data_IF_275346519723
#
_entry.id   IF_275346519723
#
_cell.length_a   1.000
_cell.length_b   1.000
_cell.length_c   1.000
_cell.angle_alpha   90.00
_cell.angle_beta   90.00
_cell.angle_gamma   90.00
#
_symmetry.space_group_name_H-M   'P 1'
#
loop_
_entity.id
_entity.type
_entity.pdbx_description
1 polymer ?
#
# COMPACT_ATOMS: atom_id res chain seq x y z
N UNK A 1 -37.97 19.35 -6.00
CA UNK A 1 -36.99 18.40 -6.90
C UNK A 1 -36.21 17.25 -5.77
N UNK A 2 -36.75 16.00 -6.59
CA UNK A 2 -36.26 14.76 -6.27
C UNK A 2 -35.47 14.76 -6.73
N UNK A 3 -33.91 14.91 -6.06
CA UNK A 3 -32.99 13.64 -7.23
C UNK A 3 -32.60 12.48 -6.48
N UNK A 4 -32.32 12.22 -7.90
CA UNK A 4 -32.74 10.60 -8.25
C UNK A 4 -31.35 9.93 -7.78
N UNK A 5 -31.28 9.30 -6.65
CA UNK A 5 -29.77 8.29 -6.90
C UNK A 5 -29.70 7.36 -7.88
N UNK A 6 -29.10 7.18 -8.60
CA UNK A 6 -28.32 6.62 -9.79
C UNK A 6 -27.35 5.06 -8.19
N UNK A 7 -28.03 4.19 -8.17
CA UNK A 7 -27.63 3.57 -7.69
C UNK A 7 -27.20 1.94 -9.16
N UNK A 8 -25.99 2.46 -9.23
CA UNK A 8 -25.21 1.32 -10.32
C UNK A 8 -24.55 0.33 -9.70
N UNK A 9 -25.55 -0.65 -9.85
CA UNK A 9 -25.39 -2.33 -9.46
C UNK A 9 -24.96 -2.30 -10.42
N UNK A 10 -23.40 -2.89 -9.96
CA UNK A 10 -22.14 -3.34 -10.05
C UNK A 10 -22.20 -4.91 -10.46
N UNK A 11 -23.15 -5.61 -11.45
CA UNK A 11 -23.29 -7.10 -11.06
C UNK A 11 -21.95 -7.38 -11.32
N UNK A 12 -21.65 -8.24 -10.09
CA UNK A 12 -20.48 -9.49 -10.52
C UNK A 12 -20.04 -10.02 -12.06
N UNK A 13 -19.64 -9.74 -12.45
CA UNK A 13 -18.78 -9.94 -13.90
C UNK A 13 -19.01 -11.45 -13.59
N UNK A 14 -19.95 -11.98 -13.71
CA UNK A 14 -20.08 -13.58 -14.36
C UNK A 14 -19.12 -14.40 -15.30
N UNK A 15 -18.35 -15.09 -14.57
CA UNK A 15 -17.36 -16.00 -15.59
C UNK A 15 -17.93 -16.17 -16.48
N UNK A 16 -18.30 -15.73 -17.78
CA UNK A 16 -19.06 -16.74 -18.65
C UNK A 16 -18.02 -17.54 -19.26
N UNK A 17 -18.17 -19.10 -19.74
CA UNK A 17 -17.52 -20.27 -19.84
C UNK A 17 -18.44 -21.01 -21.08
N UNK A 18 -17.67 -21.57 -21.83
CA UNK A 18 -17.89 -21.96 -22.93
C UNK A 18 -17.11 -23.59 -22.90
N UNK A 19 -18.09 -24.60 -22.80
CA UNK A 19 -17.00 -26.33 -22.56
C UNK A 19 -16.24 -25.96 -20.96
N UNK A 20 -16.83 -25.33 -20.24
CA UNK A 20 -15.97 -25.25 -19.19
C UNK A 20 -14.73 -24.14 -18.85
N UNK A 21 -14.11 -23.53 -19.74
CA UNK A 21 -13.42 -22.81 -20.02
C UNK A 21 -13.90 -21.39 -20.46
N UNK A 22 -13.47 -20.53 -19.91
CA UNK A 22 -13.68 -18.84 -20.13
C UNK A 22 -13.19 -18.46 -21.12
N UNK A 23 -14.48 -17.62 -21.39
CA UNK A 23 -14.57 -17.16 -22.44
C UNK A 23 -14.20 -16.04 -22.93
N UNK A 24 -13.34 -15.27 -21.53
CA UNK A 24 -12.85 -13.94 -21.58
C UNK A 24 -11.57 -13.85 -20.36
N UNK A 25 -10.79 -14.48 -20.53
CA UNK A 25 -9.41 -15.35 -19.34
C UNK A 25 -8.70 -13.84 -19.33
N UNK A 26 -8.63 -13.13 -18.14
CA UNK A 26 -7.41 -12.00 -18.07
C UNK A 26 -6.14 -12.39 -17.98
N UNK A 27 -5.49 -11.43 -18.62
CA UNK A 27 -4.09 -12.25 -18.53
C UNK A 27 -3.50 -11.47 -16.67
N UNK A 28 -4.21 -10.89 -16.04
CA UNK A 28 -4.01 -10.53 -14.49
C UNK A 28 -5.03 -11.00 -13.36
N UNK A 29 -4.33 -10.98 -12.68
CA UNK A 29 -4.56 -11.72 -11.26
C UNK A 29 -5.79 -10.06 -10.56
N UNK A 30 -6.82 -11.01 -10.39
CA UNK A 30 -8.11 -10.20 -9.84
C UNK A 30 -8.73 -11.24 -8.51
N UNK A 31 -9.55 -10.32 -7.61
CA UNK A 31 -10.19 -10.54 -6.13
C UNK A 31 -10.56 -11.92 -6.33
N UNK A 32 -11.17 -12.65 -7.74
CA UNK A 32 -11.71 -13.91 -7.96
C UNK A 32 -10.79 -14.94 -7.97
N UNK A 33 -9.59 -14.51 -8.83
CA UNK A 33 -8.48 -15.39 -8.26
C UNK A 33 -8.19 -16.19 -6.69
N UNK A 34 -8.15 -14.92 -6.19
CA UNK A 34 -7.71 -15.20 -4.57
C UNK A 34 -8.93 -15.52 -3.92
N UNK A 35 -10.12 -15.59 -4.16
CA UNK A 35 -11.59 -15.49 -3.29
C UNK A 35 -11.30 -16.68 -2.15
N UNK A 36 -11.43 -16.41 -1.00
CA UNK A 36 -11.46 -17.88 -0.11
C UNK A 36 -10.18 -18.81 0.41
N UNK A 37 -9.05 -18.23 -0.73
CA UNK A 37 -7.83 -18.62 -0.54
C UNK A 37 -6.89 -17.51 -0.28
N UNK A 38 -5.86 -17.69 0.39
CA UNK A 38 -4.55 -17.17 -0.04
C UNK A 38 -3.53 -17.74 -1.13
N UNK A 39 -2.64 -17.35 -2.16
CA UNK A 39 -1.81 -17.63 -2.83
C UNK A 39 -0.21 -16.78 -2.33
N UNK A 40 0.68 -17.87 -1.94
CA UNK A 40 1.93 -17.70 -2.17
C UNK A 40 2.27 -17.37 -3.36
N UNK A 41 3.43 -16.38 -4.03
CA UNK A 41 3.73 -16.54 -5.61
C UNK A 41 5.14 -15.85 -5.54
N UNK A 42 6.00 -16.78 -5.93
CA UNK A 42 7.70 -16.01 -6.15
C UNK A 42 7.73 -15.01 -7.80
N UNK A 43 7.92 -13.96 -7.15
CA UNK A 43 8.13 -13.14 -8.61
C UNK A 43 8.99 -13.64 -9.35
N UNK A 44 9.29 -13.62 -10.37
CA UNK A 44 10.36 -13.56 -11.80
C UNK A 44 10.33 -12.34 -12.51
N UNK A 45 9.86 -11.47 -12.24
CA UNK A 45 10.11 -10.37 -12.99
C UNK A 45 9.35 -8.89 -12.71
N UNK A 46 9.55 -7.66 -12.97
CA UNK A 46 9.05 -6.96 -12.75
C UNK A 46 9.16 -5.65 -13.81
N UNK A 47 7.70 -5.53 -14.42
CA UNK A 47 7.98 -4.72 -15.60
C UNK A 47 7.01 -3.50 -16.01
N UNK A 48 6.96 -2.52 -16.29
CA UNK A 48 6.14 -1.65 -16.89
C UNK A 48 5.54 -1.37 -17.92
N UNK A 49 4.18 -1.87 -17.74
CA UNK A 49 3.19 -2.39 -18.98
C UNK A 49 2.41 -1.12 -19.40
N UNK A 50 2.25 -0.77 -20.42
CA UNK A 50 0.89 -0.14 -21.28
C UNK A 50 -0.61 -0.30 -20.85
N UNK A 51 -1.44 -0.12 -20.13
CA UNK A 51 -2.80 -0.70 -19.26
C UNK A 51 -3.56 0.42 -20.16
N UNK A 52 -4.70 -0.17 -20.49
CA UNK A 52 -6.06 0.30 -21.04
C UNK A 52 -7.01 1.01 -20.00
N UNK A 53 -7.26 2.21 -19.52
CA UNK A 53 -8.28 2.28 -18.58
C UNK A 53 -9.51 1.97 -19.32
N UNK A 54 -10.84 1.90 -18.23
CA UNK A 54 -12.10 2.09 -18.99
C UNK A 54 -12.81 3.12 -19.25
N UNK A 55 -11.67 4.33 -19.68
CA UNK A 55 -12.08 5.58 -19.97
C UNK A 55 -11.38 5.72 -21.41
N UNK A 56 -10.67 4.71 -21.94
CA UNK A 56 -10.20 4.99 -23.08
C UNK A 56 -8.96 5.44 -23.49
N UNK A 57 -8.51 5.95 -22.03
CA UNK A 57 -6.84 6.22 -21.66
C UNK A 57 -5.43 4.98 -21.40
N UNK A 58 -4.28 5.57 -21.82
CA UNK A 58 -3.35 4.28 -21.31
C UNK A 58 -3.16 4.90 -20.24
N UNK A 59 -2.22 3.93 -19.36
CA UNK A 59 -1.58 4.42 -18.30
C UNK A 59 -0.61 3.52 -18.20
N UNK A 60 0.78 3.39 -17.62
CA UNK A 60 2.10 2.88 -17.72
C UNK A 60 1.74 2.48 -16.06
N UNK A 61 1.96 1.34 -15.78
CA UNK A 61 1.98 0.69 -14.13
C UNK A 61 2.85 -0.62 -14.54
N UNK A 62 3.29 -0.93 -12.99
CA UNK A 62 4.36 -1.67 -12.38
C UNK A 62 3.17 -2.69 -12.84
N UNK A 63 4.34 -3.81 -12.96
CA UNK A 63 3.35 -5.65 -13.06
C UNK A 63 4.90 -6.17 -12.91
N UNK A 64 3.94 -7.59 -11.72
CA UNK A 64 4.70 -8.01 -11.57
C UNK A 64 4.22 -9.77 -12.49
N UNK A 65 5.47 -10.56 -12.40
CA UNK A 65 5.18 -11.86 -13.09
C UNK A 65 5.59 -12.90 -12.14
N UNK A 66 5.18 -14.04 -12.24
CA UNK A 66 5.16 -14.97 -11.03
C UNK A 66 5.97 -16.47 -11.75
N UNK A 67 6.31 -17.69 -11.14
CA UNK A 67 6.82 -18.79 -11.65
C UNK A 67 5.74 -19.74 -11.44
N UNK A 68 4.70 -19.35 -9.98
CA UNK A 68 3.26 -20.71 -10.18
C UNK A 68 2.05 -20.44 -11.19
N UNK A 69 2.22 -18.87 -12.00
CA UNK A 69 0.58 -18.73 -12.44
C UNK A 69 1.33 -18.33 -13.68
N UNK A 70 0.69 -18.02 -15.12
CA UNK A 70 0.64 -17.31 -16.14
C UNK A 70 0.50 -15.91 -16.14
N UNK A 71 -0.53 -15.58 -14.91
CA UNK A 71 -1.02 -14.26 -14.75
C UNK A 71 -0.33 -13.74 -14.13
N UNK A 72 -0.13 -11.96 -14.77
CA UNK A 72 0.36 -10.90 -14.18
C UNK A 72 -0.68 -10.19 -12.96
N UNK A 73 0.47 -9.85 -12.07
CA UNK A 73 -0.09 -8.81 -10.99
C UNK A 73 -0.25 -7.54 -11.60
N UNK A 74 -0.89 -6.44 -11.74
CA UNK A 74 -0.62 -4.90 -11.55
C UNK A 74 -0.58 -4.60 -10.17
N UNK A 75 0.52 -4.29 -9.93
CA UNK A 75 1.41 -3.54 -8.73
C UNK A 75 0.52 -2.09 -8.51
N UNK A 76 -0.10 -2.26 -7.33
CA UNK A 76 -0.93 -0.50 -7.63
C UNK A 76 0.10 -0.21 -6.12
N UNK A 77 0.24 1.01 -5.71
CA UNK A 77 0.71 1.82 -4.72
C UNK A 77 0.72 0.95 -3.40
N UNK A 78 -0.49 0.51 -3.15
CA UNK A 78 -0.50 0.01 -1.86
C UNK A 78 0.30 -1.45 -2.04
N UNK A 79 0.16 -2.57 -3.07
CA UNK A 79 0.66 -3.74 -2.82
C UNK A 79 2.21 -3.16 -3.49
N UNK A 80 2.37 -2.16 -3.87
CA UNK A 80 4.11 -1.90 -3.95
C UNK A 80 4.49 -1.49 -2.54
N UNK A 81 3.69 -0.98 -1.74
CA UNK A 81 4.20 -0.28 -0.37
C UNK A 81 4.87 -2.01 0.67
N UNK A 82 3.61 -2.66 0.30
CA UNK A 82 3.93 -3.98 1.05
C UNK A 82 4.62 -4.92 0.49
N UNK A 83 5.09 -4.51 -1.01
CA UNK A 83 6.44 -5.58 -1.14
C UNK A 83 7.89 -4.89 -0.50
N UNK A 84 7.88 -3.65 -0.48
CA UNK A 84 9.04 -2.55 -0.25
C UNK A 84 8.82 -2.89 1.14
N UNK A 85 8.10 -2.96 2.30
CA UNK A 85 8.34 -3.62 3.68
C UNK A 85 8.90 -4.56 3.81
N UNK A 86 8.47 -5.59 2.59
CA UNK A 86 8.74 -7.37 2.96
C UNK A 86 10.30 -7.41 2.52
N UNK A 87 10.47 -6.36 1.36
CA UNK A 87 12.19 -6.52 0.21
C UNK A 87 12.84 -5.86 -0.06
N UNK A 88 12.44 -4.57 0.65
CA UNK A 88 13.30 -3.18 0.38
C UNK A 88 12.86 -2.33 -0.58
N UNK A 89 12.95 -1.57 -0.85
CA UNK A 89 13.18 -0.27 -2.18
C UNK A 89 13.34 -0.54 -3.33
N UNK A 90 13.71 -1.74 -3.75
CA UNK A 90 14.50 -1.95 -5.19
C UNK A 90 13.74 -2.98 -6.14
N UNK A 91 12.78 -2.45 -7.04
CA UNK A 91 12.46 -3.63 -7.81
C UNK A 91 13.16 -4.80 -7.80
N UNK A 92 14.47 -4.29 -8.69
CA UNK A 92 15.31 -5.53 -8.99
C UNK A 92 15.50 -6.40 -8.08
N UNK A 93 15.26 -6.48 -6.78
CA UNK A 93 15.98 -7.43 -5.87
C UNK A 93 14.68 -8.18 -5.33
N UNK A 94 13.66 -7.44 -6.19
CA UNK A 94 12.10 -8.56 -5.65
C UNK A 94 11.90 -10.18 -7.01
N UNK A 95 12.92 -10.21 -7.21
CA UNK A 95 12.71 -11.21 -8.35
C UNK A 95 13.64 -12.11 -7.49
N UNK A 96 12.75 -13.02 -7.22
CA UNK A 96 12.92 -14.78 -6.54
C UNK A 96 12.40 -14.61 -5.28
N UNK A 97 11.84 -13.00 -4.77
CA UNK A 97 10.90 -13.31 -3.54
C UNK A 97 9.89 -13.88 -3.55
N UNK A 98 9.46 -14.27 -2.44
CA UNK A 98 7.71 -14.70 -2.56
C UNK A 98 6.77 -13.49 -1.37
N UNK A 99 5.68 -13.23 -2.25
CA UNK A 99 4.40 -12.75 -1.44
C UNK A 99 3.00 -13.38 -1.75
N UNK A 100 2.24 -13.20 -0.57
CA UNK A 100 1.26 -14.07 -0.50
C UNK A 100 -0.03 -13.04 -0.43
N UNK A 101 -0.67 -13.38 -1.66
CA UNK A 101 -2.08 -12.27 -2.10
C UNK A 101 -2.99 -13.08 -1.07
N UNK A 102 -3.91 -12.07 -0.74
CA UNK A 102 -5.50 -12.13 -0.29
C UNK A 102 -6.54 -11.40 -0.74
N UNK A 103 -7.62 -11.72 -1.28
CA UNK A 103 -8.86 -11.15 -1.06
C UNK A 103 -9.41 -10.23 0.55
N UNK A 104 -9.13 -8.79 -0.01
CA UNK A 104 -9.92 -8.01 1.13
C UNK A 104 -10.85 -7.15 0.13
N UNK A 105 -11.79 -6.31 0.98
CA UNK A 105 -12.59 -5.48 0.55
C UNK A 105 -11.77 -4.03 0.77
N UNK A 106 -11.29 -2.95 -0.33
CA UNK A 106 -11.38 -1.53 -0.60
C UNK A 106 -12.15 -0.63 -0.75
N UNK A 107 -12.06 0.48 -0.80
CA UNK A 107 -12.32 1.45 -1.10
C UNK A 107 -12.00 2.09 -2.68
N UNK A 108 -13.24 1.62 -3.58
CA UNK A 108 -12.50 2.00 -4.87
C UNK A 108 -13.70 3.21 -5.94
N UNK A 109 -13.96 4.41 -6.14
CA UNK A 109 -14.69 4.72 -7.20
C UNK A 109 -15.88 4.72 -6.53
N UNK A 110 -15.89 5.55 -4.55
CA UNK A 110 -17.19 5.85 -4.06
C UNK A 110 -17.86 4.58 -3.58
N UNK A 111 -17.51 3.32 -3.63
CA UNK A 111 -18.08 2.04 -3.65
C UNK A 111 -17.02 0.99 -3.00
N UNK A 112 -17.57 -0.09 -1.75
CA UNK A 112 -16.47 -0.99 -1.84
C UNK A 112 -16.13 -2.17 -2.66
N UNK A 113 -15.04 -2.19 -3.01
CA UNK A 113 -15.01 -3.17 -4.22
C UNK A 113 -13.87 -4.53 -2.95
N UNK A 114 -14.17 -5.61 -3.94
CA UNK A 114 -13.30 -6.36 -4.22
C UNK A 114 -11.51 -6.24 -4.35
N UNK A 115 -10.45 -6.30 -3.81
CA UNK A 115 -9.29 -6.00 -4.45
C UNK A 115 -8.39 -7.17 -3.83
N UNK A 116 -6.82 -7.30 -4.54
CA UNK A 116 -6.24 -8.08 -3.97
C UNK A 116 -5.29 -7.17 -3.22
N UNK A 117 -4.70 -8.10 -2.30
CA UNK A 117 -3.52 -7.30 -1.17
C UNK A 117 -2.61 -8.50 -0.91
N UNK A 118 -0.94 -7.69 -0.64
CA UNK A 118 -0.46 -8.30 -0.20
C UNK A 118 0.01 -8.62 1.27
N UNK A 119 0.30 -9.98 1.71
CA UNK A 119 0.25 -9.86 3.12
C UNK A 119 1.79 -9.20 3.64
N UNK A 120 1.57 -8.58 4.86
CA UNK A 120 3.31 -7.69 5.49
C UNK A 120 3.80 -9.03 5.97
N UNK A 121 3.24 -10.07 6.17
CA UNK A 121 3.46 -10.78 6.95
C UNK A 121 4.00 -12.36 5.78
N UNK A 122 5.61 -13.05 5.53
CA UNK A 122 5.48 -14.39 5.20
C UNK A 122 5.54 -15.33 5.56
N UNK A 123 4.76 -16.08 5.43
CA UNK A 123 4.65 -17.33 6.29
C UNK A 123 5.80 -18.31 6.10
N UNK A 124 6.61 -17.61 5.16
CA UNK A 124 8.13 -18.87 5.54
C UNK A 124 9.23 -17.83 6.49
N UNK A 125 8.64 -17.26 6.45
CA UNK A 125 9.56 -16.00 7.04
C UNK A 125 8.72 -14.99 8.96
N UNK A 126 8.64 -16.40 9.80
CA UNK A 126 7.74 -15.73 11.03
C UNK A 126 9.21 -15.41 11.51
N UNK A 127 8.84 -13.40 11.58
CA UNK A 127 9.25 -12.30 12.60
C UNK A 127 11.04 -11.99 12.21
N UNK A 128 11.09 -12.15 10.48
CA UNK A 128 12.65 -11.22 10.26
C UNK A 128 12.11 -10.01 9.19
N UNK A 129 12.49 -8.99 8.88
CA UNK A 129 12.52 -8.40 7.40
C UNK A 129 13.88 -9.10 7.34
N UNK A 130 13.70 -9.21 5.69
CA UNK A 130 14.82 -10.11 4.72
C UNK A 130 16.30 -9.16 4.90
N UNK A 131 16.56 -9.62 6.15
CA UNK A 131 18.27 -9.07 5.96
C UNK A 131 18.87 -9.72 4.68
N UNK A 132 19.10 -9.19 3.74
CA UNK A 132 19.70 -9.49 2.54
C UNK A 132 19.82 -7.74 1.91
N UNK A 133 19.98 -6.55 2.61
CA UNK A 133 20.42 -5.73 1.50
C UNK A 133 21.23 -4.79 2.14
N UNK A 134 22.78 -4.66 2.54
CA UNK A 134 23.56 -3.37 2.78
C UNK A 134 23.15 -2.29 2.32
N UNK A 135 21.81 -1.85 2.27
CA UNK A 135 21.61 -0.31 2.42
C UNK A 135 21.34 -0.77 3.95
N UNK A 136 21.89 -0.37 5.16
CA UNK A 136 21.78 -0.05 6.44
C UNK A 136 20.60 1.03 6.80
N UNK A 137 19.77 0.76 6.24
CA UNK A 137 18.39 2.17 6.86
C UNK A 137 17.65 1.11 7.74
N UNK A 138 18.07 0.81 8.80
CA UNK A 138 17.37 0.52 10.23
C UNK A 138 15.81 1.86 10.21
N UNK A 139 14.77 0.68 10.13
CA UNK A 139 13.87 1.50 10.46
C UNK A 139 13.12 1.71 11.83
N UNK A 140 12.90 3.06 12.31
CA UNK A 140 12.23 2.44 13.74
C UNK A 140 11.05 1.58 13.73
N UNK A 141 11.40 0.61 15.03
CA UNK A 141 10.08 -0.02 15.39
C UNK A 141 9.19 0.89 15.59
N UNK A 142 7.92 -0.55 15.73
CA UNK A 142 6.67 0.02 15.96
C UNK A 142 6.53 0.88 17.32
N UNK A 143 6.87 0.19 18.09
CA UNK A 143 6.87 1.13 19.36
C UNK A 143 7.48 2.63 19.54
N UNK A 144 8.42 2.63 19.21
CA UNK A 144 9.23 3.98 18.61
C UNK A 144 7.90 4.67 17.86
N UNK A 145 7.93 4.07 16.65
CA UNK A 145 6.54 4.68 16.12
C UNK A 145 5.30 5.41 16.40
N UNK A 146 5.20 4.27 17.68
CA UNK A 146 3.49 4.65 18.25
C UNK A 146 4.28 6.17 19.37
N UNK A 147 5.37 5.94 19.73
CA UNK A 147 5.76 6.94 20.84
C UNK A 147 5.94 8.18 19.96
N UNK A 148 6.79 7.90 19.08
CA UNK A 148 6.58 9.64 18.20
C UNK A 148 5.12 9.91 17.94
N UNK A 149 4.29 9.28 17.78
CA UNK A 149 2.65 9.93 17.22
C UNK A 149 2.25 10.50 18.35
N UNK A 150 2.36 9.38 20.03
CA UNK A 150 2.02 10.07 20.91
C UNK A 150 2.37 11.15 21.85
N UNK A 151 3.86 11.55 21.12
CA UNK A 151 4.46 13.03 21.85
C UNK A 151 3.62 14.44 20.66
N UNK A 152 4.19 13.51 19.43
CA UNK A 152 3.39 14.83 18.42
C UNK A 152 1.84 15.28 18.81
N UNK A 153 0.95 14.10 19.26
CA UNK A 153 -0.50 14.44 20.03
C UNK A 153 -0.40 15.28 20.58
N UNK A 154 0.66 15.23 21.92
CA UNK A 154 0.96 15.66 23.48
C UNK A 154 0.98 17.52 22.81
N UNK A 155 2.25 17.43 21.95
CA UNK A 155 2.77 18.85 21.21
C UNK A 155 2.16 19.28 20.34
N UNK A 156 0.60 19.01 20.11
CA UNK A 156 -0.29 19.50 18.62
C UNK A 156 1.24 19.68 17.78
N UNK A 157 1.42 18.64 17.18
CA UNK A 157 2.51 18.69 15.86
C UNK A 157 1.74 18.11 14.71
N UNK A 158 2.27 18.93 13.63
CA UNK A 158 1.52 18.56 12.39
C UNK A 158 2.40 17.27 11.64
N UNK A 159 2.06 15.70 12.11
CA UNK A 159 2.99 15.02 11.67
C UNK A 159 2.92 14.99 10.29
N UNK A 160 2.23 15.01 9.80
CA UNK A 160 2.21 15.02 7.65
C UNK A 160 3.75 16.52 7.65
N UNK A 161 3.63 17.35 7.93
CA UNK A 161 4.35 18.35 7.44
C UNK A 161 5.79 17.91 8.56
N UNK A 162 5.98 17.16 9.47
CA UNK A 162 6.73 16.77 10.41
C UNK A 162 7.59 15.14 9.17
N UNK A 163 6.55 14.66 8.94
CA UNK A 163 7.47 13.33 7.93
C UNK A 163 7.65 14.02 6.54
N UNK A 164 6.86 15.12 5.99
CA UNK A 164 7.44 15.55 4.76
C UNK A 164 8.57 16.18 4.85
N UNK A 165 9.51 16.65 5.88
CA UNK A 165 10.89 17.14 6.24
C UNK A 165 11.36 15.74 5.82
N UNK A 166 11.57 14.42 6.02
CA UNK A 166 12.18 13.43 5.89
C UNK A 166 12.08 12.61 4.17
N UNK A 167 10.73 13.02 3.46
CA UNK A 167 10.45 12.23 1.92
C UNK A 167 9.49 11.15 2.48
N UNK A 168 8.65 11.36 3.69
CA UNK A 168 8.27 9.78 4.11
C UNK A 168 6.85 10.34 4.38
N UNK A 169 5.73 9.35 4.22
CA UNK A 169 4.78 9.75 4.18
C UNK A 169 3.56 8.67 5.37
N UNK A 170 5.04 7.65 6.27
CA UNK A 170 4.50 7.08 7.36
C UNK A 170 5.67 6.73 8.48
N UNK A 171 5.27 6.77 9.69
CA UNK A 171 6.44 6.54 10.70
C UNK A 171 6.50 5.12 10.34
N UNK A 172 6.51 4.34 10.26
CA UNK A 172 7.12 2.88 9.59
C UNK A 172 8.08 2.93 8.97
N UNK A 173 8.57 4.22 7.96
CA UNK A 173 9.35 4.32 6.95
C UNK A 173 10.60 4.99 7.17
N UNK A 174 9.90 6.27 8.61
CA UNK A 174 11.54 6.82 9.24
C UNK A 174 12.58 5.70 9.56
N UNK A 175 13.88 6.25 8.67
CA UNK A 175 14.81 5.49 9.04
C UNK A 175 15.58 5.88 10.25
N UNK A 176 16.16 4.74 10.93
CA UNK A 176 16.19 5.01 12.70
C UNK A 176 17.45 5.92 12.63
N UNK A 177 18.44 6.34 11.81
CA UNK A 177 19.18 7.69 11.96
C UNK A 177 18.68 8.63 12.12
N UNK A 178 17.30 8.91 11.73
CA UNK A 178 16.57 10.28 11.59
C UNK A 178 15.81 10.46 13.14
N UNK A 179 15.46 8.93 13.62
CA UNK A 179 14.81 9.23 14.76
C UNK A 179 15.27 10.27 16.16
N UNK A 180 16.40 10.54 16.01
CA UNK A 180 16.64 11.10 17.68
C UNK A 180 16.68 12.75 16.53
N UNK A 181 16.13 12.94 15.46
CA UNK A 181 16.11 14.56 14.76
C UNK A 181 14.88 15.01 14.82
N UNK A 182 14.02 13.62 14.57
CA UNK A 182 12.53 13.73 14.71
C UNK A 182 12.31 14.01 16.23
N UNK A 183 12.59 12.99 17.09
CA UNK A 183 12.24 13.20 18.56
C UNK A 183 12.59 14.70 19.32
N UNK A 184 13.50 15.02 18.47
CA UNK A 184 14.41 16.90 19.49
C UNK A 184 13.42 17.56 18.26
N UNK A 185 13.07 17.79 17.44
CA UNK A 185 12.03 18.70 16.23
C UNK A 185 10.56 18.38 17.08
N UNK A 186 10.21 17.38 17.68
CA UNK A 186 8.99 16.98 18.61
C UNK A 186 8.79 18.10 20.19
N UNK A 187 10.08 17.43 20.74
CA UNK A 187 10.67 18.53 21.90
C UNK A 187 10.31 20.06 21.52
N UNK A 188 11.20 20.36 20.39
CA UNK A 188 11.15 22.18 20.36
C UNK A 188 10.42 22.28 18.84
N UNK A 189 9.36 22.42 18.74
CA UNK A 189 8.74 22.62 17.59
C UNK A 189 9.67 23.52 17.06
N UNK A 190 9.36 23.83 15.22
CA UNK A 190 8.93 25.30 14.94
C UNK A 190 7.85 25.88 15.14
N UNK A 191 7.60 26.86 14.47
CA UNK A 191 5.89 27.62 14.65
C UNK A 191 5.45 27.13 13.42
N UNK A 192 5.96 26.19 12.73
CA UNK A 192 5.32 25.67 11.33
C UNK A 192 5.13 24.24 11.78
N UNK A 193 5.64 23.66 12.54
CA UNK A 193 4.89 21.82 12.77
C UNK A 193 3.34 22.28 13.82
N UNK A 194 3.71 23.08 14.79
CA UNK A 194 2.55 23.67 15.68
C UNK A 194 1.22 23.74 14.45
N UNK A 195 0.74 23.31 15.20
CA UNK A 195 -1.07 23.48 14.81
C UNK A 195 -1.93 24.07 15.81
N UNK A 196 -2.40 25.50 14.78
CA UNK A 196 -2.29 26.83 16.15
C UNK A 196 -3.93 26.40 16.71
N UNK A 197 -3.83 27.18 17.98
CA UNK A 197 -5.00 26.85 18.64
C UNK A 197 -6.32 27.50 17.87
N UNK A 198 -7.69 26.40 17.95
CA UNK A 198 -8.40 27.27 17.27
C UNK A 198 -9.11 28.55 18.35
N UNK A 199 -9.25 29.66 17.09
CA UNK A 199 -10.01 30.84 17.53
C UNK A 199 -11.07 30.85 18.10
N UNK A 200 -11.30 30.89 19.22
CA UNK A 200 -12.32 30.71 20.01
C UNK A 200 -12.88 32.05 19.84
N UNK A 201 -14.21 32.33 18.95
CA UNK A 201 -14.77 33.02 18.15
C UNK A 201 -15.61 33.60 19.41
N UNK A 202 -15.39 34.61 20.29
CA UNK A 202 -16.08 35.08 21.15
C UNK A 202 -17.78 35.22 20.29
N UNK A 203 -18.34 34.92 21.19
CA UNK A 203 -19.88 34.65 21.16
C UNK A 203 -20.18 36.66 21.63
N UNK A 204 -20.51 37.05 20.78
CA UNK A 204 -21.57 38.66 21.12
C UNK A 204 -22.34 38.52 22.67
#
# INVERSE_FOLDING_TARGET
MKGKTMTQNMRPQSKITLNGELMFPSDYLNAEDVRGKELTLTITGVSKEDLQLRGGGKKIKPVLTFAETPKKLVCVPTNGESIRFLHGNRAEKWVGKQITLYQTRCQGWGSMVDCVRIRETNPANTGQPAADDQDQTEYITREEAVEAMRLCKAGRIDQRKLLGKYAITRWGLLPQLHLADVLAAIRNPTPELVIPEPVKEGMP
#
